data_IF_226174526175
#
_entry.id   IF_226174526175
#
_cell.length_a   1.000
_cell.length_b   1.000
_cell.length_c   1.000
_cell.angle_alpha   90.00
_cell.angle_beta   90.00
_cell.angle_gamma   90.00
#
_symmetry.space_group_name_H-M   'P 1'
#
loop_
_entity.id
_entity.type
_entity.pdbx_description
1 polymer ?
#
# COMPACT_ATOMS: atom_id res chain seq x y z
N UNK A 1 -16.64 59.85 34.92
CA UNK A 1 -16.62 58.91 33.98
C UNK A 1 -15.37 58.02 34.01
N UNK A 2 -15.33 56.95 34.97
CA UNK A 2 -14.10 55.65 34.51
C UNK A 2 -13.90 55.19 33.23
N UNK A 3 -13.05 54.72 32.67
CA UNK A 3 -12.76 54.02 32.05
C UNK A 3 -12.80 52.41 32.28
N UNK A 4 -13.08 51.71 32.92
CA UNK A 4 -12.39 50.06 32.83
C UNK A 4 -11.69 49.65 31.41
N UNK A 5 -10.07 49.58 31.89
CA UNK A 5 -8.96 48.22 31.40
C UNK A 5 -9.45 46.78 31.72
N UNK A 6 -10.23 46.55 30.64
CA UNK A 6 -9.91 45.15 31.02
C UNK A 6 -9.02 44.45 29.97
N UNK A 7 -7.96 43.72 30.87
CA UNK A 7 -6.88 43.00 30.64
C UNK A 7 -6.87 41.35 29.99
N UNK A 8 -7.45 41.48 28.68
CA UNK A 8 -7.24 40.11 28.20
C UNK A 8 -6.21 39.10 28.59
N UNK A 9 -5.77 38.72 29.32
CA UNK A 9 -4.81 37.80 29.77
C UNK A 9 -4.90 36.84 28.74
N UNK A 10 -4.58 36.48 27.54
CA UNK A 10 -4.71 35.40 26.40
C UNK A 10 -3.78 34.01 27.06
N UNK A 11 -4.04 33.32 28.26
CA UNK A 11 -3.07 31.56 28.22
C UNK A 11 -3.22 31.09 27.26
N UNK A 12 -2.12 31.51 26.19
CA UNK A 12 -1.56 30.08 25.32
C UNK A 12 -1.76 29.05 26.10
N UNK A 13 -2.72 28.16 26.15
CA UNK A 13 -3.21 26.73 26.13
C UNK A 13 -2.05 25.73 24.72
N UNK A 14 -0.85 26.22 25.40
CA UNK A 14 0.21 24.64 24.47
C UNK A 14 -0.72 23.23 24.54
N UNK A 15 -1.47 22.92 23.55
CA UNK A 15 -2.11 21.67 23.79
C UNK A 15 -1.20 20.90 23.08
N UNK A 16 -0.38 20.32 23.86
CA UNK A 16 0.81 19.42 23.17
C UNK A 16 0.44 18.23 23.89
N UNK A 17 -0.51 17.38 22.64
CA UNK A 17 -0.94 15.98 22.27
C UNK A 17 0.24 15.39 22.09
N UNK A 18 0.96 15.00 23.39
CA UNK A 18 2.30 13.59 23.53
C UNK A 18 1.38 12.78 22.80
N UNK A 19 1.26 12.35 21.58
CA UNK A 19 0.76 10.82 21.68
C UNK A 19 2.48 10.35 20.47
N UNK A 20 2.75 9.80 21.78
CA UNK A 20 4.33 9.20 21.24
C UNK A 20 4.02 7.91 19.88
N UNK A 21 4.92 8.01 18.96
CA UNK A 21 4.61 7.50 17.67
C UNK A 21 4.74 5.81 18.02
N UNK A 22 3.91 5.16 17.33
CA UNK A 22 3.52 3.88 17.93
C UNK A 22 4.68 2.99 18.24
N UNK A 23 5.93 2.86 17.02
CA UNK A 23 7.22 2.48 17.39
C UNK A 23 7.82 3.08 18.42
N UNK A 24 7.34 4.33 19.24
CA UNK A 24 8.22 4.38 20.70
C UNK A 24 7.22 3.92 21.83
N UNK A 25 5.77 3.17 21.48
CA UNK A 25 5.35 2.67 22.43
C UNK A 25 5.15 1.15 22.94
N UNK A 26 5.68 0.95 21.14
CA UNK A 26 6.41 -0.87 21.17
C UNK A 26 7.37 -0.72 21.10
N UNK A 27 8.41 0.01 21.85
CA UNK A 27 9.85 -0.20 22.62
C UNK A 27 10.85 -0.93 21.21
N UNK A 28 9.94 -0.45 20.51
CA UNK A 28 10.98 -0.73 18.49
C UNK A 28 12.62 0.16 18.53
N UNK A 29 13.33 -0.32 17.54
CA UNK A 29 14.72 0.57 17.33
C UNK A 29 14.74 0.75 15.81
N UNK A 30 14.49 1.96 15.76
CA UNK A 30 15.17 2.83 14.20
C UNK A 30 16.17 2.33 13.96
N UNK A 31 16.03 1.49 12.63
CA UNK A 31 16.95 1.23 11.95
C UNK A 31 17.58 2.18 10.78
N UNK A 32 16.54 2.80 10.04
CA UNK A 32 16.99 3.68 9.64
C UNK A 32 15.51 4.94 9.18
N UNK A 33 15.87 6.01 8.81
CA UNK A 33 14.73 6.61 8.88
C UNK A 33 13.33 5.74 8.15
N UNK A 34 11.81 5.99 8.96
CA UNK A 34 10.76 5.50 8.46
C UNK A 34 10.46 3.51 8.69
N UNK A 35 11.83 3.17 9.35
CA UNK A 35 11.92 1.48 9.05
C UNK A 35 11.85 1.37 11.07
N UNK A 36 11.49 0.80 11.25
CA UNK A 36 10.90 0.23 12.97
C UNK A 36 10.94 -1.00 12.69
N UNK A 37 12.05 -1.96 14.00
CA UNK A 37 12.13 -3.18 14.07
C UNK A 37 11.61 -3.40 15.72
N UNK A 38 11.60 -5.20 15.95
CA UNK A 38 11.50 -5.46 17.07
C UNK A 38 12.93 -5.48 18.06
N UNK A 39 12.78 -4.79 18.92
CA UNK A 39 14.62 -5.31 19.39
C UNK A 39 15.19 -6.46 19.29
N UNK A 40 14.03 -7.91 19.55
CA UNK A 40 14.42 -9.07 19.42
C UNK A 40 14.60 -9.94 17.91
N UNK A 41 14.58 -8.56 17.05
CA UNK A 41 15.20 -8.91 15.53
C UNK A 41 16.79 -8.96 15.54
N UNK A 42 17.20 -10.28 15.12
CA UNK A 42 19.15 -10.31 15.38
C UNK A 42 19.38 -9.87 14.28
N UNK A 43 21.14 -8.87 14.43
CA UNK A 43 21.30 -7.94 13.75
C UNK A 43 21.91 -8.65 11.97
N UNK A 44 21.70 -9.70 11.92
CA UNK A 44 21.74 -10.03 10.40
C UNK A 44 20.28 -10.19 10.26
N UNK A 45 19.51 -10.70 10.55
CA UNK A 45 17.92 -10.43 9.95
C UNK A 45 17.16 -9.03 10.05
N UNK A 46 18.04 -8.10 10.47
CA UNK A 46 17.72 -6.80 10.31
C UNK A 46 18.50 -6.18 9.44
N UNK A 47 20.07 -6.63 8.70
CA UNK A 47 20.62 -6.42 7.41
C UNK A 47 19.94 -6.96 6.17
N UNK A 48 19.47 -8.51 6.31
CA UNK A 48 18.71 -8.47 5.74
C UNK A 48 17.38 -8.18 4.70
N UNK A 49 16.78 -7.67 5.88
CA UNK A 49 15.59 -6.66 5.68
C UNK A 49 15.61 -5.19 5.29
N UNK A 50 16.48 -4.49 5.31
CA UNK A 50 17.40 -3.60 4.88
C UNK A 50 17.38 -3.70 3.41
N UNK A 51 18.18 -4.55 3.24
CA UNK A 51 18.49 -5.24 1.83
C UNK A 51 17.17 -5.65 1.23
N UNK A 52 16.04 -6.49 1.25
CA UNK A 52 14.93 -6.93 0.95
C UNK A 52 14.05 -5.54 0.73
N UNK A 53 14.22 -4.40 1.56
CA UNK A 53 13.28 -2.81 1.43
C UNK A 53 14.11 -2.72 0.28
N UNK A 54 15.42 -2.29 0.15
CA UNK A 54 15.93 -1.90 -1.27
C UNK A 54 15.30 -2.61 -2.52
N UNK A 55 15.56 -4.16 -2.46
CA UNK A 55 15.31 -4.86 -3.52
C UNK A 55 13.78 -4.63 -4.12
N UNK A 56 12.61 -4.33 -2.91
CA UNK A 56 11.40 -3.71 -3.24
C UNK A 56 11.10 -3.22 -3.56
N UNK A 57 11.93 -1.65 -3.34
CA UNK A 57 12.05 -0.08 -3.81
C UNK A 57 12.42 0.16 -5.41
N UNK A 58 13.50 -0.91 -5.53
CA UNK A 58 13.42 -1.12 -7.10
C UNK A 58 12.92 -1.55 -8.32
N UNK A 59 11.58 -2.63 -7.64
CA UNK A 59 10.91 -3.78 -8.23
C UNK A 59 9.79 -2.74 -8.67
N UNK A 60 9.66 -1.44 -7.16
CA UNK A 60 8.24 -0.65 -7.50
C UNK A 60 8.54 0.44 -8.14
N UNK A 61 9.85 0.83 -8.72
CA UNK A 61 10.35 1.95 -9.20
C UNK A 61 10.43 1.60 -10.53
N UNK A 62 10.78 -0.34 -10.61
CA UNK A 62 10.80 -0.59 -12.63
C UNK A 62 9.00 -1.25 -12.86
N UNK A 63 8.30 -1.38 -11.69
CA UNK A 63 7.04 -1.62 -12.14
C UNK A 63 6.15 -0.40 -12.52
N UNK A 64 6.43 1.00 -11.75
CA UNK A 64 5.42 2.23 -11.88
C UNK A 64 6.21 2.86 -13.63
N UNK A 65 7.52 2.28 -13.81
CA UNK A 65 8.30 3.05 -14.89
C UNK A 65 9.14 4.63 -13.86
N UNK A 66 9.56 4.58 -12.99
CA UNK A 66 9.78 5.47 -13.25
C UNK A 66 10.44 5.31 -11.52
N UNK A 67 11.10 6.63 -10.75
CA UNK A 67 11.14 6.30 -9.15
C UNK A 67 9.98 6.22 -8.41
N UNK A 68 10.32 5.55 -7.42
CA UNK A 68 9.12 4.98 -6.11
C UNK A 68 8.61 6.39 -5.28
N UNK A 69 7.55 7.04 -5.90
CA UNK A 69 7.00 8.35 -4.44
C UNK A 69 6.48 8.13 -3.55
N UNK A 70 6.24 7.30 -2.64
CA UNK A 70 6.00 7.07 -1.29
C UNK A 70 7.15 6.50 -0.67
N UNK A 71 6.75 6.83 0.63
CA UNK A 71 8.02 6.91 1.70
C UNK A 71 7.40 5.89 2.74
N UNK A 72 7.06 4.80 2.74
CA UNK A 72 6.40 4.17 3.49
C UNK A 72 6.79 3.79 5.30
N UNK A 73 6.22 3.69 6.16
CA UNK A 73 6.46 3.72 7.64
C UNK A 73 6.76 1.91 7.50
N UNK A 74 7.28 1.57 8.06
CA UNK A 74 7.91 0.31 7.89
C UNK A 74 7.79 0.13 9.48
N UNK A 75 7.00 -0.90 9.69
CA UNK A 75 7.13 -1.95 11.59
C UNK A 75 7.42 -2.97 11.33
N UNK A 76 8.31 -4.11 11.38
CA UNK A 76 8.60 -5.32 11.34
C UNK A 76 8.54 -5.80 12.51
N UNK A 77 7.74 -6.64 12.76
CA UNK A 77 7.74 -7.60 14.08
C UNK A 77 8.07 -9.28 13.67
N UNK A 78 8.93 -9.51 14.87
CA UNK A 78 9.31 -11.01 15.16
C UNK A 78 8.53 -12.11 16.55
N UNK A 79 8.35 -11.01 17.59
CA UNK A 79 7.25 -11.54 18.80
C UNK A 79 5.76 -11.42 18.21
N UNK A 80 5.05 -11.93 18.94
CA UNK A 80 4.00 -11.85 19.37
C UNK A 80 3.79 -10.35 20.03
N UNK A 81 4.26 -10.02 20.77
CA UNK A 81 4.16 -8.64 21.81
C UNK A 81 4.42 -7.83 20.97
N UNK A 82 5.53 -7.35 20.12
CA UNK A 82 5.67 -6.51 18.85
C UNK A 82 4.12 -6.22 18.33
N UNK A 83 3.25 -7.29 17.62
CA UNK A 83 2.40 -7.21 17.15
C UNK A 83 0.78 -7.12 17.43
N UNK A 84 0.81 -7.18 18.89
CA UNK A 84 0.03 -6.55 19.71
C UNK A 84 -0.11 -5.36 20.05
N UNK A 85 1.03 -4.98 19.81
CA UNK A 85 1.29 -3.15 20.02
C UNK A 85 0.49 -2.32 18.89
N UNK A 86 0.41 -3.06 17.80
CA UNK A 86 -0.50 -2.47 16.77
C UNK A 86 -1.76 -2.87 16.06
N UNK A 87 -2.48 -3.71 17.07
CA UNK A 87 -3.60 -4.43 16.58
C UNK A 87 -3.87 -5.33 17.83
N UNK A 88 -5.09 -4.94 17.87
CA UNK A 88 -5.79 -6.23 19.41
C UNK A 88 -5.76 -7.27 19.03
N UNK A 89 -4.89 -8.07 17.94
CA UNK A 89 -5.83 -9.43 17.26
C UNK A 89 -4.72 -10.54 17.75
N UNK A 90 -5.24 -11.34 17.43
CA UNK A 90 -4.45 -12.99 17.64
C UNK A 90 -4.54 -13.09 16.05
N UNK A 91 -4.33 -12.44 14.90
CA UNK A 91 -4.43 -13.06 13.83
C UNK A 91 -2.56 -13.31 13.25
N UNK A 92 -3.14 -14.26 12.46
CA UNK A 92 -1.81 -15.03 11.87
C UNK A 92 -2.05 -13.94 10.32
N UNK A 93 -1.36 -13.18 10.14
CA UNK A 93 -0.85 -12.68 8.54
C UNK A 93 0.54 -12.23 8.20
N UNK A 94 0.99 -12.33 7.21
CA UNK A 94 2.09 -11.84 6.81
C UNK A 94 2.51 -10.92 6.98
N UNK A 95 2.17 -9.84 6.57
CA UNK A 95 1.78 -8.48 6.49
C UNK A 95 0.92 -8.13 6.07
N UNK A 96 0.81 -6.17 6.17
CA UNK A 96 -0.64 -5.44 5.96
C UNK A 96 -0.45 -4.32 6.20
N UNK A 97 -0.53 -3.56 5.29
CA UNK A 97 -1.00 -2.25 4.38
C UNK A 97 -1.62 -1.61 5.53
N UNK A 98 -1.63 -1.05 6.62
CA UNK A 98 -2.36 0.49 7.58
C UNK A 98 -2.40 1.75 6.95
N UNK A 99 -3.36 1.90 6.23
CA UNK A 99 -3.99 3.55 5.87
C UNK A 99 -3.12 3.34 4.59
N UNK A 100 -2.94 4.57 4.12
CA UNK A 100 -2.11 5.15 3.19
C UNK A 100 -0.96 4.99 3.25
N UNK A 101 0.17 4.92 4.20
CA UNK A 101 1.61 4.87 4.55
C UNK A 101 2.51 3.97 5.11
N UNK A 102 1.79 3.25 5.76
CA UNK A 102 2.21 2.30 6.72
C UNK A 102 2.19 0.87 6.46
N UNK A 103 3.01 -0.23 6.77
CA UNK A 103 3.35 -1.45 6.60
C UNK A 103 3.68 -2.07 8.03
N UNK A 104 2.74 -2.99 8.46
CA UNK A 104 3.35 -3.55 9.64
C UNK A 104 3.34 -5.26 9.10
N UNK A 105 4.73 -5.44 9.17
CA UNK A 105 5.11 -6.97 9.05
C UNK A 105 5.22 -7.72 10.03
N UNK A 106 4.97 -9.23 9.93
CA UNK A 106 4.97 -10.18 10.85
C UNK A 106 6.46 -10.79 10.25
N UNK A 107 7.20 -11.44 11.01
CA UNK A 107 8.31 -12.61 11.41
C UNK A 107 8.52 -13.08 9.22
N UNK A 108 7.26 -13.63 9.11
CA UNK A 108 7.05 -14.68 7.79
C UNK A 108 7.15 -13.35 6.67
N UNK A 109 6.57 -12.27 6.72
CA UNK A 109 6.41 -10.90 5.79
C UNK A 109 7.81 -10.19 5.54
N UNK A 110 8.34 -10.46 6.68
CA UNK A 110 10.26 -10.05 6.17
C UNK A 110 11.14 -10.37 4.76
N UNK A 111 10.18 -10.19 4.00
CA UNK A 111 10.82 -10.93 2.53
C UNK A 111 10.30 -9.90 1.44
N UNK A 112 11.49 -9.53 0.73
CA UNK A 112 11.37 -8.99 -0.50
C UNK A 112 9.58 -9.26 -1.10
N UNK A 113 9.32 -10.63 -1.49
CA UNK A 113 8.19 -10.50 -2.28
C UNK A 113 6.94 -9.50 -1.26
N UNK A 114 7.01 -10.12 -0.29
CA UNK A 114 6.12 -9.30 0.92
C UNK A 114 5.85 -8.31 1.18
N UNK A 115 7.14 -7.65 0.95
CA UNK A 115 7.36 -5.89 1.11
C UNK A 115 6.90 -5.63 -0.37
N UNK A 116 7.38 -6.21 -1.41
CA UNK A 116 6.86 -5.52 -2.55
C UNK A 116 5.44 -5.46 -2.69
N UNK A 117 4.98 -6.31 -2.42
CA UNK A 117 2.97 -6.52 -2.82
C UNK A 117 2.56 -5.31 -1.81
N UNK A 118 3.05 -5.35 -0.31
CA UNK A 118 2.72 -4.14 0.16
C UNK A 118 3.32 -2.52 0.16
N UNK A 119 4.13 -2.81 -0.56
CA UNK A 119 5.02 -1.80 -1.10
C UNK A 119 4.03 -1.30 -2.30
N UNK A 120 3.78 -1.69 -2.99
CA UNK A 120 2.22 -1.66 -4.57
C UNK A 120 1.57 -0.55 -4.29
N UNK A 121 0.63 -1.11 -2.74
CA UNK A 121 -0.54 -0.26 -2.43
C UNK A 121 -0.27 0.92 -2.13
N UNK A 122 0.72 0.92 -0.99
CA UNK A 122 1.34 2.56 -0.64
C UNK A 122 1.84 3.44 -1.99
N UNK A 123 2.84 2.57 -2.63
CA UNK A 123 2.87 3.44 -3.77
C UNK A 123 1.48 3.72 -5.12
N UNK A 124 0.53 2.75 -4.82
CA UNK A 124 -0.69 3.55 -5.89
C UNK A 124 -1.00 4.15 -4.78
N UNK A 125 -1.75 4.44 -3.84
CA UNK A 125 -2.30 5.57 -2.87
C UNK A 125 -1.34 6.49 -3.27
N UNK A 126 -0.07 6.69 -3.01
CA UNK A 126 0.47 8.04 -2.93
C UNK A 126 0.66 8.65 -4.45
N UNK A 127 0.49 7.58 -5.38
CA UNK A 127 0.63 8.35 -7.14
C UNK A 127 -1.30 8.95 -6.90
N UNK A 128 -2.09 8.76 -6.26
CA UNK A 128 -3.31 8.86 -6.88
C UNK A 128 -3.46 10.50 -5.65
N UNK A 129 -2.78 10.24 -4.45
CA UNK A 129 -2.60 11.52 -3.93
C UNK A 129 -4.04 11.36 -2.84
N UNK A 130 -3.83 12.32 -2.03
CA UNK A 130 -4.87 12.44 -0.25
C UNK A 130 -5.84 12.63 -0.69
N UNK A 131 -6.18 13.67 -1.79
CA UNK A 131 -7.74 13.67 -1.84
C UNK A 131 -8.40 12.52 -2.88
N UNK A 132 -8.07 11.61 -3.20
CA UNK A 132 -9.24 10.49 -3.51
C UNK A 132 -9.73 9.52 -2.78
N UNK A 133 -10.91 9.29 -2.77
CA UNK A 133 -11.44 8.11 -2.13
C UNK A 133 -10.71 6.84 -2.35
N UNK A 134 -10.27 6.29 -1.64
CA UNK A 134 -9.26 4.92 -2.27
C UNK A 134 -10.51 3.39 -1.89
N UNK A 135 -11.46 3.84 -1.12
CA UNK A 135 -12.47 2.76 -1.64
C UNK A 135 -13.10 2.62 -2.83
N UNK A 136 -12.84 3.53 -3.81
CA UNK A 136 -13.24 3.75 -5.27
C UNK A 136 -12.39 2.74 -6.48
N UNK A 137 -11.24 2.24 -5.71
CA UNK A 137 -10.58 1.19 -6.27
C UNK A 137 -10.73 -0.02 -6.09
N UNK A 138 -11.01 -0.83 -7.26
CA UNK A 138 -11.52 -2.53 -6.98
C UNK A 138 -10.93 -2.59 -5.85
N UNK A 139 -11.02 -3.71 -4.43
CA UNK A 139 -9.96 -4.85 -4.42
C UNK A 139 -9.66 -5.77 -5.84
N UNK A 140 -9.99 -6.28 -6.30
CA UNK A 140 -9.80 -7.39 -7.40
C UNK A 140 -8.31 -6.54 -7.64
N UNK A 141 -8.55 -5.32 -7.91
CA UNK A 141 -7.41 -4.64 -8.78
C UNK A 141 -6.36 -4.59 -7.99
N UNK A 142 -6.64 -4.06 -6.97
CA UNK A 142 -5.37 -2.84 -5.82
C UNK A 142 -4.77 -4.35 -5.56
N UNK A 143 -5.33 -5.62 -5.18
CA UNK A 143 -5.04 -7.10 -4.62
C UNK A 143 -3.98 -7.83 -5.89
N UNK A 144 -4.99 -7.59 -7.14
CA UNK A 144 -4.18 -8.06 -8.90
C UNK A 144 -2.96 -7.84 -8.72
N UNK A 145 -2.74 -5.84 -8.76
CA UNK A 145 -1.63 -5.06 -9.03
C UNK A 145 -0.50 -5.17 -8.32
N UNK A 146 -0.53 -5.50 -6.54
CA UNK A 146 0.03 -5.95 -6.00
C UNK A 146 0.83 -7.57 -6.26
N UNK A 147 0.23 -8.39 -6.64
CA UNK A 147 0.77 -9.85 -6.95
C UNK A 147 1.25 -9.52 -8.41
N UNK A 148 0.86 -8.81 -9.03
CA UNK A 148 1.71 -8.75 -10.25
C UNK A 148 3.13 -8.00 -10.10
N UNK A 149 2.60 -7.05 -9.51
CA UNK A 149 4.28 -6.40 -8.70
C UNK A 149 5.86 -7.27 -8.28
N UNK A 150 5.18 -7.76 -6.95
CA UNK A 150 5.91 -8.94 -6.15
C UNK A 150 6.24 -10.03 -7.10
N UNK A 151 4.82 -10.36 -8.02
CA UNK A 151 5.66 -11.84 -8.63
C UNK A 151 5.71 -13.22 -7.71
N UNK A 152 4.24 -13.28 -6.72
CA UNK A 152 4.85 -14.30 -5.60
C UNK A 152 4.36 -15.71 -6.74
N UNK A 153 5.43 -16.84 -6.31
CA UNK A 153 4.88 -18.05 -6.80
C UNK A 153 3.35 -18.24 -6.96
N UNK A 154 3.10 -18.62 -5.20
CA UNK A 154 1.82 -18.95 -5.07
C UNK A 154 0.64 -18.66 -5.92
N UNK A 155 0.81 -17.26 -6.42
CA UNK A 155 -0.44 -17.29 -7.06
C UNK A 155 -0.28 -16.94 -8.86
N UNK A 156 1.35 -16.66 -8.81
CA UNK A 156 1.99 -16.51 -10.13
C UNK A 156 1.69 -18.46 -10.97
N UNK A 157 1.66 -19.21 -10.38
CA UNK A 157 2.08 -20.51 -10.82
C UNK A 157 0.79 -21.26 -10.89
N UNK A 158 0.71 -22.40 -12.17
CA UNK A 158 -0.56 -22.85 -12.43
C UNK A 158 -1.93 -21.76 -12.71
N UNK A 159 -1.88 -20.78 -13.14
CA UNK A 159 -2.83 -19.70 -13.96
C UNK A 159 -3.17 -19.77 -14.80
N UNK A 160 -3.99 -21.40 -15.10
CA UNK A 160 -4.77 -21.61 -16.60
C UNK A 160 -5.43 -20.31 -17.26
N UNK A 161 -5.29 -19.87 -17.55
CA UNK A 161 -6.07 -18.34 -18.82
C UNK A 161 -7.37 -18.00 -18.59
N UNK A 162 -8.17 -19.08 -18.06
CA UNK A 162 -9.88 -18.83 -18.80
C UNK A 162 -10.86 -19.07 -17.34
N UNK A 163 -10.64 -18.73 -15.73
CA UNK A 163 -11.44 -18.98 -14.85
C UNK A 163 -11.29 -17.66 -14.09
N UNK A 164 -11.33 -16.42 -14.30
CA UNK A 164 -11.35 -14.74 -13.87
C UNK A 164 -12.63 -14.73 -13.81
N UNK A 165 -13.54 -15.36 -14.27
CA UNK A 165 -15.08 -15.01 -14.30
C UNK A 165 -15.68 -14.18 -13.14
N UNK A 166 -16.12 -13.07 -12.78
CA UNK A 166 -17.15 -12.70 -12.14
C UNK A 166 -15.88 -11.90 -10.96
N UNK A 167 -14.58 -12.18 -10.79
CA UNK A 167 -13.42 -11.63 -10.21
C UNK A 167 -13.67 -10.08 -10.13
N UNK A 168 -13.96 -9.26 -10.91
CA UNK A 168 -14.09 -7.71 -10.89
C UNK A 168 -15.71 -7.52 -10.50
N UNK A 169 -16.46 -8.20 -9.82
CA UNK A 169 -17.20 -8.00 -9.11
C UNK A 169 -17.01 -7.98 -7.46
N UNK A 170 -15.84 -8.11 -6.83
CA UNK A 170 -15.24 -7.95 -5.57
C UNK A 170 -14.59 -6.56 -5.54
N UNK A 171 -14.93 -5.41 -5.34
CA UNK A 171 -14.85 -4.50 -5.00
C UNK A 171 -14.63 -3.90 -4.37
N UNK A 172 -15.07 -4.13 -3.23
CA UNK A 172 -15.13 -4.44 -1.72
C UNK A 172 -14.30 -4.80 -0.54
N UNK A 173 -13.94 -4.63 0.61
CA UNK A 173 -13.07 -5.44 1.34
C UNK A 173 -14.14 -6.42 2.26
N UNK A 174 -15.28 -6.22 1.94
CA UNK A 174 -16.25 -7.15 2.50
C UNK A 174 -16.44 -8.69 1.57
N UNK A 175 -16.65 -8.04 -0.08
CA UNK A 175 -16.78 -8.98 -1.03
C UNK A 175 -15.36 -9.53 -1.14
N UNK A 176 -14.25 -8.44 -1.00
CA UNK A 176 -12.74 -9.70 -0.36
C UNK A 176 -12.96 -11.04 -0.18
N UNK A 177 -13.22 -10.45 1.29
CA UNK A 177 -13.14 -11.34 2.74
C UNK A 177 -14.17 -12.42 2.54
N UNK A 178 -15.47 -12.72 1.98
CA UNK A 178 -16.39 -13.40 1.53
C UNK A 178 -15.25 -14.41 0.82
N UNK A 179 -14.89 -14.16 -0.47
CA UNK A 179 -14.03 -14.59 -1.66
C UNK A 179 -13.10 -15.53 -1.08
N UNK A 180 -12.22 -14.81 0.12
CA UNK A 180 -11.29 -15.62 0.43
C UNK A 180 -11.47 -16.84 1.62
N UNK A 181 -12.95 -16.77 2.34
CA UNK A 181 -13.69 -17.42 3.43
C UNK A 181 -14.18 -18.85 2.44
N UNK A 182 -15.14 -18.69 0.92
CA UNK A 182 -15.52 -18.90 -0.21
C UNK A 182 -14.25 -19.81 -0.63
N UNK A 183 -12.97 -20.05 -0.67
CA UNK A 183 -12.01 -20.82 -1.40
C UNK A 183 -12.14 -20.16 -2.64
N UNK A 184 -12.35 -19.09 -3.12
CA UNK A 184 -12.63 -18.91 -4.39
C UNK A 184 -11.26 -18.27 -4.82
N UNK A 185 -9.82 -18.22 -4.37
CA UNK A 185 -8.71 -18.09 -5.02
C UNK A 185 -8.70 -16.54 -5.64
N UNK A 186 -9.17 -15.51 -4.77
CA UNK A 186 -9.22 -14.51 -5.23
C UNK A 186 -7.57 -13.35 -5.86
N UNK A 187 -6.80 -13.51 -4.91
CA UNK A 187 -5.51 -13.22 -5.20
C UNK A 187 -5.02 -13.58 -6.59
N UNK A 188 -5.14 -15.15 -6.67
CA UNK A 188 -4.45 -15.77 -8.04
C UNK A 188 -5.70 -15.22 -9.61
N UNK A 189 -7.11 -15.15 -9.16
CA UNK A 189 -7.85 -14.89 -10.44
C UNK A 189 -7.92 -12.72 -10.59
N UNK A 190 -7.36 -12.25 -9.10
CA UNK A 190 -7.26 -10.76 -9.55
C UNK A 190 -5.64 -10.74 -10.26
N UNK A 191 -4.79 -11.33 -9.79
CA UNK A 191 -4.10 -11.37 -10.55
C UNK A 191 -4.07 -12.12 -12.08
N UNK A 192 -4.58 -12.89 -12.66
CA UNK A 192 -4.73 -13.14 -13.56
C UNK A 192 -5.42 -11.83 -14.91
N UNK A 193 -6.57 -11.57 -14.26
CA UNK A 193 -6.83 -10.64 -14.70
C UNK A 193 -6.51 -9.03 -14.77
N UNK A 194 -5.62 -8.91 -14.25
CA UNK A 194 -4.96 -7.18 -13.77
C UNK A 194 -4.03 -7.69 -14.88
N UNK A 195 -2.87 -8.99 -15.18
CA UNK A 195 -2.03 -9.36 -15.79
C UNK A 195 -2.42 -9.41 -17.19
N UNK A 196 -3.49 -10.27 -17.92
CA UNK A 196 -4.40 -10.23 -18.91
C UNK A 196 -4.52 -8.33 -19.23
N UNK A 197 -5.34 -7.52 -18.76
CA UNK A 197 -5.10 -5.98 -18.84
C UNK A 197 -3.19 -5.76 -19.41
N UNK A 198 -2.61 -5.73 -18.22
CA UNK A 198 -1.46 -5.55 -18.02
C UNK A 198 -0.52 -5.51 -19.07
N UNK A 199 -0.53 -6.83 -19.96
CA UNK A 199 -0.24 -7.14 -20.90
C UNK A 199 -0.45 -6.57 -22.18
N UNK A 200 -1.56 -6.01 -22.48
CA UNK A 200 -1.56 -4.95 -23.59
C UNK A 200 -1.42 -3.60 -22.75
N UNK A 201 -1.54 -2.97 -22.16
CA UNK A 201 -2.00 -1.63 -21.36
C UNK A 201 -0.66 -1.16 -20.82
N UNK A 202 0.25 -2.65 -20.57
CA UNK A 202 2.01 -1.74 -19.94
C UNK A 202 1.62 -0.70 -19.09
N UNK A 203 2.82 -0.01 -18.33
CA UNK A 203 2.58 0.82 -17.38
C UNK A 203 1.98 1.87 -18.22
N UNK A 204 2.01 2.44 -19.10
CA UNK A 204 1.60 3.77 -19.60
C UNK A 204 0.04 3.44 -19.46
N UNK A 205 -0.57 2.09 -19.16
CA UNK A 205 -1.86 2.13 -18.75
C UNK A 205 -2.23 2.49 -17.36
N UNK A 206 -1.31 1.62 -16.83
CA UNK A 206 -1.67 2.00 -15.30
C UNK A 206 -1.20 3.54 -15.06
N UNK A 207 -0.06 3.99 -15.24
CA UNK A 207 -0.56 5.34 -15.28
C UNK A 207 -1.82 6.38 -15.79
N UNK A 208 -2.21 5.61 -16.65
CA UNK A 208 -3.37 5.82 -17.22
C UNK A 208 -4.68 5.78 -16.36
N UNK A 209 -4.88 4.36 -15.82
CA UNK A 209 -5.67 4.38 -14.71
C UNK A 209 -5.32 5.58 -13.38
N UNK A 210 -4.13 5.47 -12.94
CA UNK A 210 -4.04 6.38 -12.02
C UNK A 210 -4.66 7.70 -12.84
N UNK A 211 -4.31 8.84 -13.54
CA UNK A 211 -4.72 10.24 -14.33
C UNK A 211 -5.97 10.02 -14.23
N UNK A 212 -6.93 8.94 -14.69
CA UNK A 212 -7.79 9.19 -14.96
C UNK A 212 -8.57 9.09 -13.58
N UNK A 213 -8.56 8.31 -12.64
CA UNK A 213 -8.68 8.28 -11.16
C UNK A 213 -8.24 10.06 -10.79
N UNK A 214 -7.69 10.45 -10.87
CA UNK A 214 -7.16 11.96 -10.34
C UNK A 214 -8.26 13.02 -10.72
N UNK A 215 -8.94 12.65 -12.36
CA UNK A 215 -9.51 13.49 -12.68
C UNK A 215 -11.18 13.04 -12.70
N UNK A 216 -11.87 11.92 -12.50
CA UNK A 216 -13.00 11.91 -12.19
C UNK A 216 -13.01 11.13 -10.67
N UNK A 217 -12.35 10.54 -9.95
CA UNK A 217 -12.36 10.16 -8.92
C UNK A 217 -13.18 9.10 -9.16
N UNK A 218 -12.88 8.41 -10.38
CA UNK A 218 -13.79 6.65 -10.68
C UNK A 218 -12.89 6.08 -11.07
N UNK A 219 -13.00 4.87 -11.27
CA UNK A 219 -11.73 3.78 -11.71
C UNK A 219 -12.21 3.62 -12.91
N UNK A 220 -11.74 2.90 -13.77
CA UNK A 220 -11.57 2.70 -15.06
C UNK A 220 -10.45 2.18 -15.97
N UNK A 221 -10.39 0.82 -16.28
CA UNK A 221 -9.37 0.34 -17.14
C UNK A 221 -9.71 0.36 -18.71
N UNK A 222 -10.40 1.84 -18.92
CA UNK A 222 -10.58 2.10 -20.47
C UNK A 222 -9.46 2.13 -20.96
N UNK A 223 -9.31 2.05 -22.13
CA UNK A 223 -8.12 1.62 -23.14
C UNK A 223 -7.39 3.55 -23.43
N UNK A 224 -6.49 3.61 -23.09
CA UNK A 224 -6.04 5.17 -22.88
C UNK A 224 -5.88 4.93 -24.26
N UNK A 225 -6.43 5.89 -25.03
CA UNK A 225 -6.64 6.15 -26.46
C UNK A 225 -5.47 7.22 -26.87
N UNK A 226 -4.65 6.82 -27.79
CA UNK A 226 -3.29 6.99 -27.81
C UNK A 226 -3.30 8.67 -28.18
N UNK A 227 -4.77 8.51 -28.74
CA UNK A 227 -4.91 10.22 -29.33
C UNK A 227 -5.26 11.58 -28.00
N UNK A 228 -5.60 10.81 -26.90
CA UNK A 228 -6.06 11.78 -26.12
C UNK A 228 -4.49 12.39 -25.11
N UNK A 229 -3.63 11.82 -25.20
CA UNK A 229 -2.23 11.98 -25.15
C UNK A 229 -0.98 13.16 -25.44
N UNK A 230 -1.23 12.72 -26.76
CA UNK A 230 -0.58 13.97 -27.17
C UNK A 230 -1.25 15.31 -27.63
N UNK A 231 -2.56 15.60 -26.96
CA UNK A 231 -3.14 16.81 -27.04
C UNK A 231 -2.71 17.98 -25.65
N UNK A 232 -1.93 17.34 -24.86
CA UNK A 232 -1.95 17.33 -23.44
C UNK A 232 -0.38 17.94 -23.24
N UNK A 233 0.28 17.84 -23.95
CA UNK A 233 1.81 17.86 -23.84
C UNK A 233 2.37 19.14 -24.44
N UNK A 234 1.43 19.22 -25.76
CA UNK A 234 1.71 20.72 -26.42
C UNK A 234 0.97 22.19 -25.65
N UNK A 235 0.79 22.25 -24.56
CA UNK A 235 0.49 23.42 -23.92
C UNK A 235 1.14 23.80 -22.24
N UNK A 236 2.38 24.15 -22.61
CA UNK A 236 2.73 24.21 -21.70
C UNK A 236 4.31 24.34 -22.02
#
# INVERSE_FOLDING_TARGET
>A
MSKWLIIFSLAVLSACSSTKPVAQKSGMIELSPNIYVDPAMSSARRQQLLDDIKRAEGRIANFFGGEMQSTPTIHACVTKQCLQAFSDAHLEFEAKALGASTILLAEAGCNETIITHEMTHIELHQRLGKDINLNKIPMWFDEGLAVLACKDPRYTKGAGLHAHHGIQLLKTESQWLSAINNYKKPYQRSYQRVQEWHASAGTQGLLGVIDHMKRTGEFSLAPTDKSTLSKNIAQY
#
